data_IF_860917405255
#
_entry.id   IF_860917405255
#
_cell.length_a   1.000
_cell.length_b   1.000
_cell.length_c   1.000
_cell.angle_alpha   90.00
_cell.angle_beta   90.00
_cell.angle_gamma   90.00
#
_symmetry.space_group_name_H-M   'P 1'
#
loop_
_entity.id
_entity.type
_entity.pdbx_description
1 polymer ?
#
# COMPACT_ATOMS: atom_id res chain seq x y z
N UNK A 1 14.20 -21.00 6.46
CA UNK A 1 12.22 -20.20 6.73
C UNK A 1 12.28 -19.16 6.69
N UNK A 2 11.80 -17.98 5.96
CA UNK A 2 11.48 -17.21 6.28
C UNK A 2 10.96 -16.49 7.70
N UNK A 3 11.36 -14.75 8.24
CA UNK A 3 11.46 -14.62 9.18
C UNK A 3 9.96 -14.54 9.61
N UNK A 4 8.95 -14.57 8.83
CA UNK A 4 7.89 -13.82 8.55
C UNK A 4 6.92 -15.70 9.24
N UNK A 5 7.54 -16.53 8.26
CA UNK A 5 7.16 -18.16 8.86
C UNK A 5 7.79 -18.61 9.99
N UNK A 6 8.19 -17.87 10.29
CA UNK A 6 8.70 -18.25 11.90
C UNK A 6 7.87 -18.00 13.13
N UNK A 7 7.23 -16.57 12.84
CA UNK A 7 6.18 -16.14 13.42
C UNK A 7 4.77 -16.79 13.91
N UNK A 8 4.18 -17.44 14.96
CA UNK A 8 3.26 -18.77 14.76
C UNK A 8 2.08 -18.01 15.13
N UNK A 9 1.89 -16.80 15.58
CA UNK A 9 0.23 -15.90 15.79
C UNK A 9 -0.06 -15.69 14.44
N UNK A 10 -1.37 -14.98 14.54
CA UNK A 10 -1.81 -14.42 13.65
C UNK A 10 -1.65 -13.08 13.87
N UNK A 11 -1.14 -12.16 12.66
CA UNK A 11 -1.09 -10.73 13.17
C UNK A 11 -2.14 -9.59 13.26
N UNK A 12 -1.98 -9.37 14.61
CA UNK A 12 -3.21 -8.14 14.82
C UNK A 12 -2.13 -7.20 14.92
N UNK A 13 -2.83 -6.03 14.60
CA UNK A 13 -2.10 -4.74 14.67
C UNK A 13 -2.53 -3.49 13.33
N UNK A 14 -1.63 -2.93 12.93
CA UNK A 14 -1.63 -2.15 11.99
C UNK A 14 -0.84 -0.94 11.85
N UNK A 15 -1.00 0.21 11.22
CA UNK A 15 -0.13 1.35 10.50
C UNK A 15 0.17 1.86 12.33
N UNK A 16 1.09 2.10 12.43
CA UNK A 16 1.78 2.75 13.47
C UNK A 16 2.87 4.24 12.83
N UNK A 17 2.15 5.10 13.07
CA UNK A 17 2.71 6.41 12.97
C UNK A 17 3.49 7.52 13.98
N UNK A 18 4.43 6.74 14.59
CA UNK A 18 4.32 7.77 15.69
C UNK A 18 5.56 9.09 15.35
N UNK A 19 6.12 8.76 14.36
CA UNK A 19 6.73 10.29 13.20
C UNK A 19 5.76 11.68 13.09
N UNK A 20 4.96 11.65 13.55
CA UNK A 20 3.62 12.16 13.99
C UNK A 20 3.55 12.97 15.59
N UNK A 21 4.39 12.09 16.53
CA UNK A 21 4.66 12.37 17.88
C UNK A 21 5.80 12.38 18.32
N UNK A 22 6.80 12.62 17.78
CA UNK A 22 8.46 13.03 18.55
C UNK A 22 8.01 13.92 19.22
N UNK A 23 7.42 14.80 19.01
CA UNK A 23 7.63 15.89 19.80
C UNK A 23 6.54 15.93 21.36
N UNK A 24 5.68 14.63 21.82
CA UNK A 24 5.37 14.15 22.60
C UNK A 24 5.16 12.63 23.09
N UNK A 25 6.63 12.53 23.61
CA UNK A 25 6.95 11.22 24.17
C UNK A 25 5.71 10.50 25.81
N UNK A 26 5.02 11.13 26.08
CA UNK A 26 4.07 10.95 27.23
C UNK A 26 3.07 10.09 26.17
N UNK A 27 2.41 10.07 25.22
CA UNK A 27 1.78 10.16 23.69
C UNK A 27 1.97 8.68 23.46
N UNK A 28 3.64 8.58 22.69
CA UNK A 28 3.95 7.73 22.76
C UNK A 28 4.68 6.64 23.68
N UNK A 29 5.01 6.87 24.62
CA UNK A 29 4.36 5.63 25.97
C UNK A 29 3.36 5.07 26.52
N UNK A 30 2.62 6.30 26.40
CA UNK A 30 0.90 5.66 26.72
C UNK A 30 0.33 4.94 25.51
N UNK A 31 0.98 4.84 23.72
CA UNK A 31 0.21 4.28 22.79
C UNK A 31 1.01 2.67 23.00
N UNK A 32 2.36 2.61 23.98
CA UNK A 32 2.67 1.06 23.70
C UNK A 32 1.70 0.45 24.91
N UNK A 33 1.12 1.11 26.41
CA UNK A 33 0.53 0.19 27.14
C UNK A 33 -0.83 -0.18 26.30
N UNK A 34 -1.26 0.95 25.79
CA UNK A 34 -2.69 0.36 24.85
C UNK A 34 -2.55 -0.19 23.99
N UNK A 35 -1.34 -0.48 22.99
CA UNK A 35 -1.13 -1.35 21.77
C UNK A 35 -1.11 -2.82 22.94
N UNK A 36 -0.84 -2.97 24.12
CA UNK A 36 -0.39 -4.01 24.65
C UNK A 36 -1.97 -4.42 25.14
N UNK A 37 -3.22 -4.01 26.40
CA UNK A 37 -4.12 -4.03 26.82
C UNK A 37 -5.26 -4.20 25.37
N UNK A 38 -5.09 -3.36 23.95
CA UNK A 38 -5.67 -4.08 22.36
C UNK A 38 -5.31 -5.49 22.26
N UNK A 39 -4.28 -5.91 22.55
CA UNK A 39 -4.14 -7.56 22.05
C UNK A 39 -2.76 -7.55 21.18
N UNK A 40 -2.49 -5.89 20.67
CA UNK A 40 -1.90 -5.63 19.62
C UNK A 40 -0.76 -6.65 19.38
N UNK A 41 -0.03 -7.50 18.41
CA UNK A 41 1.16 -8.34 18.24
C UNK A 41 2.19 -7.44 17.09
N UNK A 42 1.81 -6.85 16.16
CA UNK A 42 2.27 -6.22 14.72
C UNK A 42 1.54 -5.34 14.79
N UNK A 43 2.95 -4.02 14.60
CA UNK A 43 3.11 -3.10 13.86
C UNK A 43 3.62 -2.52 12.45
N UNK A 44 2.87 -1.83 11.93
CA UNK A 44 3.18 -1.31 10.26
C UNK A 44 4.44 -0.20 10.35
N UNK A 45 5.42 0.07 9.83
CA UNK A 45 6.14 1.38 10.59
C UNK A 45 6.90 2.20 9.66
N UNK A 46 7.19 3.58 9.45
CA UNK A 46 7.48 4.12 8.38
C UNK A 46 7.12 4.30 7.02
N UNK A 47 5.87 3.89 6.83
CA UNK A 47 4.71 4.19 5.74
C UNK A 47 4.78 5.27 5.52
N UNK A 48 4.88 6.40 5.62
CA UNK A 48 4.97 7.38 4.91
C UNK A 48 6.18 8.76 5.81
N UNK A 49 7.09 8.29 6.53
CA UNK A 49 7.79 9.05 7.40
C UNK A 49 9.36 9.52 6.62
N UNK A 50 8.94 9.52 5.24
CA UNK A 50 10.34 9.84 4.58
C UNK A 50 10.90 11.29 5.13
N UNK A 51 9.91 12.20 4.95
CA UNK A 51 10.45 13.38 6.14
C UNK A 51 11.38 13.83 7.13
N UNK A 52 10.54 12.75 8.01
CA UNK A 52 10.75 12.76 9.46
C UNK A 52 12.60 11.60 9.49
N UNK A 53 12.63 11.04 8.35
CA UNK A 53 13.53 10.24 8.06
C UNK A 53 14.77 10.87 7.34
N UNK A 54 14.19 11.92 6.63
CA UNK A 54 15.37 12.63 6.16
C UNK A 54 14.75 13.77 5.21
N UNK A 55 14.45 15.09 6.35
CA UNK A 55 14.32 15.96 6.17
C UNK A 55 14.81 17.01 5.40
N UNK A 56 16.30 17.04 5.21
CA UNK A 56 17.08 17.53 3.99
C UNK A 56 17.99 16.47 3.17
N UNK A 57 17.91 17.18 2.00
CA UNK A 57 18.82 15.69 1.34
C UNK A 57 19.90 15.45 2.03
N UNK A 58 20.07 14.18 2.30
CA UNK A 58 21.43 13.45 2.43
C UNK A 58 21.61 13.63 4.78
N UNK A 59 20.23 14.66 4.92
CA UNK A 59 20.63 14.13 6.31
C UNK A 59 19.55 13.42 6.85
N UNK A 60 20.10 12.40 7.17
CA UNK A 60 18.89 11.04 7.71
C UNK A 60 19.33 10.73 9.63
N UNK A 61 17.63 10.89 9.85
CA UNK A 61 17.91 11.11 11.14
C UNK A 61 16.37 9.62 11.59
N UNK A 62 17.59 8.33 11.69
CA UNK A 62 17.11 7.32 12.26
C UNK A 62 16.69 6.94 14.17
N UNK A 63 17.38 7.93 14.79
CA UNK A 63 17.05 7.89 16.20
C UNK A 63 15.87 7.20 16.84
N UNK A 64 15.20 7.94 16.11
CA UNK A 64 13.42 7.76 16.18
C UNK A 64 12.48 6.77 16.32
N UNK A 65 13.11 6.11 14.95
CA UNK A 65 12.56 4.81 14.97
C UNK A 65 13.25 3.87 15.08
N UNK A 66 14.69 3.63 15.77
CA UNK A 66 15.57 2.96 16.41
C UNK A 66 14.32 2.50 17.54
N UNK A 67 14.63 3.94 18.59
CA UNK A 67 13.76 3.71 19.55
C UNK A 67 12.33 2.69 19.54
N UNK A 68 11.39 3.48 18.64
CA UNK A 68 10.02 2.87 18.50
C UNK A 68 10.03 1.05 18.36
N UNK A 69 11.21 0.84 17.34
CA UNK A 69 11.38 -0.59 16.81
C UNK A 69 11.91 -1.43 18.34
N UNK A 70 12.98 -0.95 19.08
CA UNK A 70 13.40 -1.33 20.40
C UNK A 70 11.92 -1.60 21.23
N UNK A 71 10.88 -0.49 21.37
CA UNK A 71 9.91 -0.54 22.03
C UNK A 71 9.14 -1.54 21.40
N UNK A 72 8.82 -1.68 20.73
CA UNK A 72 7.89 -2.76 19.83
C UNK A 72 8.84 -4.21 20.51
N UNK A 73 9.83 -4.46 20.21
CA UNK A 73 10.58 -5.58 20.07
C UNK A 73 10.35 -5.80 21.48
N UNK A 74 10.58 -4.88 22.97
CA UNK A 74 10.61 -4.86 24.24
C UNK A 74 8.79 -5.24 24.56
N UNK A 75 8.18 -5.00 23.74
CA UNK A 75 6.65 -5.75 24.01
C UNK A 75 6.35 -7.54 23.39
N UNK A 76 7.26 -7.69 22.84
CA UNK A 76 7.24 -9.19 21.92
C UNK A 76 6.51 -8.78 20.96
N UNK A 77 6.43 -7.18 20.38
CA UNK A 77 5.53 -6.98 19.18
C UNK A 77 6.50 -7.51 17.60
N UNK A 78 5.82 -7.78 16.73
CA UNK A 78 6.19 -7.50 15.11
C UNK A 78 6.46 -6.44 14.46
N UNK A 79 7.29 -6.12 13.52
CA UNK A 79 7.17 -4.91 12.77
C UNK A 79 7.27 -5.22 11.50
N UNK A 80 6.65 -5.09 10.43
CA UNK A 80 6.41 -4.94 9.41
C UNK A 80 6.88 -3.39 9.28
N UNK A 81 7.99 -3.78 8.60
CA UNK A 81 9.07 -2.49 8.47
C UNK A 81 8.68 -1.87 6.70
N UNK A 82 8.32 -0.61 6.17
CA UNK A 82 7.85 -0.23 5.03
C UNK A 82 9.06 0.80 4.89
N UNK A 83 9.08 1.17 3.67
CA UNK A 83 9.53 2.15 2.82
C UNK A 83 8.69 2.97 2.57
N UNK A 84 9.31 4.06 2.48
CA UNK A 84 8.14 5.40 2.18
C UNK A 84 8.35 5.88 1.10
N UNK A 85 8.72 5.29 0.27
CA UNK A 85 8.23 6.05 -1.32
C UNK A 85 6.91 6.39 -1.67
N UNK A 86 5.64 5.70 -1.15
CA UNK A 86 4.28 6.25 -1.24
C UNK A 86 4.01 7.81 -1.37
N UNK A 87 4.74 8.24 -0.29
CA UNK A 87 4.92 9.77 0.07
C UNK A 87 6.26 10.12 0.23
N UNK A 88 7.13 11.60 -1.04
CA UNK A 88 7.69 11.82 -0.46
C UNK A 88 7.66 13.10 0.39
N UNK A 89 9.16 13.73 0.57
CA UNK A 89 9.21 15.04 1.35
C UNK A 89 9.94 16.52 0.54
N UNK A 90 8.82 17.47 0.58
CA UNK A 90 8.73 18.58 0.52
C UNK A 90 10.30 19.24 -0.55
N UNK A 91 10.94 19.12 -0.20
CA UNK A 91 12.91 19.01 -0.87
C UNK A 91 12.95 18.80 -1.98
N UNK A 92 12.58 17.46 -2.50
CA UNK A 92 12.73 16.42 -3.55
C UNK A 92 12.10 17.12 -4.45
N UNK A 93 10.28 17.03 -4.18
CA UNK A 93 9.50 18.16 -5.24
C UNK A 93 10.44 19.56 -6.00
N UNK A 94 11.32 20.36 -5.09
CA UNK A 94 11.36 21.55 -5.00
C UNK A 94 12.57 21.51 -5.62
N UNK A 95 13.66 20.66 -5.44
CA UNK A 95 14.97 20.53 -6.15
C UNK A 95 15.07 20.07 -7.26
N UNK A 96 13.95 19.04 -7.67
CA UNK A 96 13.89 17.89 -8.67
C UNK A 96 12.01 17.69 -9.29
N UNK A 97 11.53 18.89 -9.77
CA UNK A 97 10.35 19.05 -9.92
C UNK A 97 10.19 17.82 -11.30
N UNK A 98 10.90 17.32 -11.71
CA UNK A 98 10.75 15.80 -12.80
C UNK A 98 10.32 14.69 -11.93
N UNK A 99 10.74 14.62 -10.98
CA UNK A 99 9.91 13.58 -10.20
C UNK A 99 8.29 13.49 -9.77
N UNK A 100 7.78 14.73 -10.43
CA UNK A 100 6.24 14.81 -10.28
C UNK A 100 5.29 14.82 -11.26
N UNK A 101 4.41 13.76 -11.27
CA UNK A 101 3.77 13.15 -12.55
C UNK A 101 3.33 14.31 -13.24
N UNK A 102 2.88 14.08 -14.69
CA UNK A 102 2.18 14.42 -15.34
C UNK A 102 0.81 13.91 -15.96
N UNK A 103 -0.33 14.52 -15.90
CA UNK A 103 -1.29 13.93 -16.00
C UNK A 103 -2.09 13.36 -17.37
N UNK A 104 -3.23 13.15 -17.96
CA UNK A 104 -3.49 12.62 -18.74
C UNK A 104 -3.71 14.25 -19.71
N UNK A 105 -3.85 15.08 -19.16
CA UNK A 105 -4.16 16.43 -19.62
C UNK A 105 -2.97 17.62 -19.93
N UNK A 106 -1.87 16.70 -19.83
CA UNK A 106 -0.40 16.70 -20.08
C UNK A 106 -0.02 17.83 -18.75
N UNK A 107 -0.55 18.19 -17.74
CA UNK A 107 -0.60 18.82 -16.93
C UNK A 107 0.62 18.63 -15.89
N UNK A 108 1.43 19.15 -15.07
CA UNK A 108 2.20 18.91 -14.30
C UNK A 108 1.62 18.62 -12.80
N UNK A 109 1.46 17.78 -12.08
CA UNK A 109 0.87 17.58 -10.76
C UNK A 109 2.06 18.68 -9.61
N UNK A 110 1.49 18.91 -8.49
CA UNK A 110 2.05 19.80 -7.69
C UNK A 110 2.76 18.82 -6.55
N UNK A 111 3.55 19.39 -5.57
CA UNK A 111 3.77 18.98 -4.84
C UNK A 111 2.38 18.78 -3.23
N UNK A 112 2.31 17.83 -2.34
CA UNK A 112 0.89 17.55 -1.65
C UNK A 112 0.67 16.07 -2.73
N UNK A 113 0.00 15.62 -1.89
CA UNK A 113 -1.25 14.48 -2.37
C UNK A 113 -0.10 12.89 -2.46
N UNK A 114 -0.13 11.89 -1.84
CA UNK A 114 0.80 10.81 -2.11
C UNK A 114 0.31 9.81 -3.74
N UNK A 115 1.42 9.49 -4.03
CA UNK A 115 1.27 8.72 -4.92
C UNK A 115 1.28 10.15 -6.55
N UNK A 116 1.76 11.28 -6.29
CA UNK A 116 2.08 11.80 -7.60
C UNK A 116 3.41 11.79 -8.27
N UNK A 117 4.50 10.78 -8.08
CA UNK A 117 5.55 10.62 -7.96
C UNK A 117 5.84 10.03 -9.40
N UNK A 118 6.35 10.00 -10.29
CA UNK A 118 6.61 9.48 -11.24
C UNK A 118 7.79 8.35 -11.50
N UNK A 119 7.12 7.21 -11.80
CA UNK A 119 8.09 5.85 -11.66
C UNK A 119 9.43 5.94 -12.75
N UNK A 120 8.99 6.34 -13.34
CA UNK A 120 10.26 6.80 -14.62
C UNK A 120 11.17 7.44 -14.11
N UNK A 121 10.88 8.19 -13.30
CA UNK A 121 11.77 9.31 -12.81
C UNK A 121 12.99 8.81 -12.64
N UNK A 122 14.17 8.60 -12.96
CA UNK A 122 15.77 8.66 -13.01
C UNK A 122 16.22 9.23 -11.15
N UNK A 123 16.01 10.57 -10.95
CA UNK A 123 16.04 10.74 -9.85
C UNK A 123 15.28 10.72 -8.69
N UNK A 124 14.27 10.14 -9.06
CA UNK A 124 12.89 9.31 -8.20
C UNK A 124 13.88 8.18 -7.72
N UNK A 125 13.45 7.68 -8.36
CA UNK A 125 14.26 6.30 -8.49
C UNK A 125 15.54 5.95 -7.86
N UNK A 126 16.66 6.85 -7.81
CA UNK A 126 17.90 7.09 -6.95
C UNK A 126 17.88 7.21 -5.79
N UNK A 127 16.90 8.87 -5.70
CA UNK A 127 16.13 8.44 -4.25
C UNK A 127 15.63 7.53 -3.48
N UNK A 128 14.41 6.38 -3.72
CA UNK A 128 14.20 5.71 -3.24
C UNK A 128 15.14 4.37 -3.04
N UNK A 129 15.73 4.22 -4.23
CA UNK A 129 17.28 3.15 -3.55
C UNK A 129 17.93 3.27 -2.64
N UNK A 130 18.23 5.09 -2.59
CA UNK A 130 19.21 5.27 -1.04
C UNK A 130 18.40 4.98 0.18
N UNK A 131 17.30 5.47 0.75
CA UNK A 131 16.57 5.51 1.51
C UNK A 131 16.16 4.27 2.14
N UNK A 132 15.74 3.31 0.91
CA UNK A 132 15.19 2.04 1.02
C UNK A 132 16.64 0.91 1.72
N UNK A 133 17.74 1.27 0.84
CA UNK A 133 18.97 0.73 1.43
C UNK A 133 19.56 0.64 2.67
N UNK A 134 19.69 2.19 3.06
CA UNK A 134 19.64 2.47 4.50
C UNK A 134 19.11 1.53 5.36
N UNK A 135 17.77 2.04 4.95
CA UNK A 135 16.51 1.28 6.10
C UNK A 135 17.07 -0.23 6.55
N UNK A 136 17.21 -1.30 5.01
CA UNK A 136 17.82 -2.43 4.65
C UNK A 136 19.05 -2.82 6.10
N UNK A 137 20.27 -2.29 5.62
CA UNK A 137 20.83 -1.96 5.99
C UNK A 137 20.94 -1.73 7.68
N UNK A 138 19.90 -0.55 8.28
CA UNK A 138 19.88 -0.28 9.48
C UNK A 138 19.31 -1.19 9.79
N UNK A 139 18.43 -1.64 9.52
CA UNK A 139 17.17 -3.05 9.84
C UNK A 139 16.91 -4.20 10.48
N UNK A 140 17.78 -4.53 8.85
CA UNK A 140 17.35 -6.29 8.21
C UNK A 140 17.78 -6.68 9.42
N UNK A 141 18.62 -6.43 10.43
CA UNK A 141 19.38 -7.48 11.32
C UNK A 141 18.24 -7.60 12.57
N UNK A 142 17.48 -6.37 12.75
CA UNK A 142 16.31 -6.48 13.92
C UNK A 142 15.63 -7.43 14.39
N UNK A 143 15.74 -7.72 15.26
CA UNK A 143 15.01 -9.34 15.95
C UNK A 143 13.73 -9.15 15.43
N UNK A 144 12.63 -7.50 16.06
CA UNK A 144 11.37 -7.76 15.47
C UNK A 144 10.70 -7.25 14.23
N UNK A 145 11.43 -7.45 12.94
CA UNK A 145 11.61 -7.45 11.70
C UNK A 145 10.95 -8.41 10.86
N UNK A 146 9.96 -8.80 10.72
CA UNK A 146 9.27 -10.01 10.39
C UNK A 146 9.24 -9.80 8.37
N UNK A 147 8.98 -8.89 8.02
CA UNK A 147 8.64 -8.09 6.68
C UNK A 147 9.10 -7.24 6.59
N UNK A 148 9.37 -6.99 4.96
CA UNK A 148 9.02 -5.35 4.15
C UNK A 148 7.74 -5.24 3.50
N UNK A 149 6.90 -3.33 4.37
CA UNK A 149 6.08 -3.20 3.49
C UNK A 149 6.55 -2.98 2.20
N UNK A 150 6.54 -2.41 0.88
CA UNK A 150 7.46 -1.92 -0.15
C UNK A 150 6.36 -0.73 -0.60
N UNK A 151 6.64 0.35 -0.24
CA UNK A 151 5.97 1.82 -0.77
C UNK A 151 4.34 1.78 0.23
N UNK A 152 3.07 2.16 -0.67
CA UNK A 152 1.95 1.97 -0.38
C UNK A 152 1.08 2.04 -1.47
N UNK A 153 -0.05 1.20 -1.64
CA UNK A 153 -1.20 1.32 -2.39
C UNK A 153 -0.51 1.66 -3.82
N UNK A 154 0.26 0.95 -4.59
CA UNK A 154 0.86 1.64 -6.20
C UNK A 154 -0.61 1.40 -7.04
N UNK A 155 -1.01 2.79 -7.52
CA UNK A 155 -1.23 2.83 -8.68
C UNK A 155 -1.44 4.24 -9.24
N UNK A 156 -2.47 4.60 -10.27
CA UNK A 156 -2.20 6.10 -11.00
C UNK A 156 -1.05 5.56 -12.17
N UNK A 157 -0.82 6.34 -13.25
CA UNK A 157 -0.24 6.53 -13.96
C UNK A 157 0.31 7.99 -14.47
N UNK A 158 1.42 7.85 -15.38
CA UNK A 158 2.85 9.05 -15.81
C UNK A 158 2.45 9.65 -16.75
N UNK A 159 2.57 10.57 -17.58
CA UNK A 159 2.14 10.91 -19.00
C UNK A 159 3.42 11.88 -19.04
N UNK A 160 4.56 12.12 -18.33
CA UNK A 160 5.20 12.97 -18.33
C UNK A 160 6.59 12.73 -19.72
N UNK A 161 7.15 13.21 -20.04
CA UNK A 161 8.29 12.49 -21.25
C UNK A 161 9.38 11.42 -21.03
N UNK A 162 9.40 11.63 -19.89
CA UNK A 162 10.07 9.61 -19.61
C UNK A 162 8.98 8.83 -19.62
N UNK A 163 7.83 8.94 -18.89
CA UNK A 163 6.64 7.74 -19.45
C UNK A 163 7.08 7.40 -21.09
N UNK A 164 6.27 8.53 -21.82
CA UNK A 164 6.36 8.99 -23.36
C UNK A 164 7.59 7.90 -24.09
N UNK A 165 8.65 8.36 -23.52
CA UNK A 165 9.87 7.53 -23.77
C UNK A 165 9.52 6.31 -23.82
N UNK A 166 9.42 6.02 -22.88
CA UNK A 166 9.45 4.35 -22.02
C UNK A 166 8.58 3.20 -22.75
N UNK A 167 7.13 4.21 -23.12
CA UNK A 167 5.65 3.53 -23.83
C UNK A 167 6.38 3.07 -24.98
N UNK A 168 6.85 4.38 -26.08
CA UNK A 168 7.38 3.98 -27.21
C UNK A 168 8.27 2.99 -27.25
N UNK A 169 9.37 2.34 -26.28
CA UNK A 169 10.02 1.61 -26.47
C UNK A 169 9.52 0.43 -25.90
N UNK A 170 8.37 0.17 -25.06
CA UNK A 170 7.93 -0.94 -24.86
C UNK A 170 6.62 -1.35 -26.05
N UNK A 171 6.30 0.02 -26.92
CA UNK A 171 5.68 -0.88 -28.04
C UNK A 171 6.31 -1.07 -29.40
N UNK A 172 7.86 -0.72 -29.46
CA UNK A 172 8.63 -1.18 -30.16
C UNK A 172 8.99 -2.62 -30.08
N UNK A 173 9.61 -3.24 -28.56
CA UNK A 173 9.95 -4.66 -27.95
C UNK A 173 8.42 -5.49 -28.58
N UNK A 174 7.24 -4.93 -28.10
CA UNK A 174 6.05 -5.75 -28.00
C UNK A 174 5.38 -6.03 -29.99
N UNK A 175 5.50 -4.89 -30.60
CA UNK A 175 5.30 -4.69 -32.51
C UNK A 175 6.35 -5.00 -33.19
N UNK A 176 7.55 -4.64 -33.05
CA UNK A 176 8.85 -4.87 -33.40
C UNK A 176 8.93 -3.57 -34.34
N UNK A 177 7.84 -3.36 -35.53
CA UNK A 177 7.64 -2.32 -36.44
C UNK A 177 6.56 -1.54 -36.00
N UNK A 178 6.48 -0.27 -37.24
CA UNK A 178 5.11 0.53 -37.05
C UNK A 178 3.82 -0.08 -37.89
N UNK A 179 4.44 -0.50 -38.47
CA UNK A 179 3.21 -1.16 -39.35
C UNK A 179 2.70 -1.95 -38.73
N UNK A 180 3.20 -3.33 -38.25
CA UNK A 180 2.60 -4.08 -37.10
C UNK A 180 1.42 -3.29 -35.84
N UNK A 181 2.08 -1.93 -35.32
CA UNK A 181 1.37 -1.10 -35.02
C UNK A 181 0.30 -1.05 -35.15
N UNK A 182 0.44 0.17 -36.45
CA UNK A 182 -0.85 0.66 -37.56
C UNK A 182 -2.10 -0.27 -37.36
N UNK A 183 -1.60 -2.02 -37.82
CA UNK A 183 -2.42 -2.94 -38.25
C UNK A 183 -3.29 -3.18 -37.24
N UNK A 184 -2.65 -3.38 -35.90
CA UNK A 184 -2.91 -3.83 -34.41
C UNK A 184 -3.68 -2.64 -33.91
N UNK A 185 -3.74 -2.04 -34.18
CA UNK A 185 -4.60 -0.31 -33.81
C UNK A 185 -5.63 0.30 -34.58
N UNK A 186 -5.64 -0.95 -35.73
CA UNK A 186 -6.39 -0.08 -36.79
C UNK A 186 -6.09 1.35 -37.58
N UNK A 187 -4.73 1.90 -37.39
CA UNK A 187 -4.21 3.06 -37.94
C UNK A 187 -5.03 3.84 -38.91
N UNK A 188 -5.79 2.88 -40.10
CA UNK A 188 -6.40 3.98 -41.07
C UNK A 188 -7.50 4.84 -41.04
N UNK A 189 -8.06 4.12 -39.67
CA UNK A 189 -9.53 4.59 -38.97
C UNK A 189 -9.18 6.23 -38.69
N UNK A 190 -10.02 7.08 -38.81
CA UNK A 190 -9.15 8.30 -38.88
C UNK A 190 -8.20 9.21 -39.15
N UNK A 191 -7.25 8.51 -40.15
CA UNK A 191 -5.70 9.03 -39.94
C UNK A 191 -5.49 8.59 -38.99
N UNK A 192 -5.31 7.53 -38.67
CA UNK A 192 -4.38 7.41 -36.98
C UNK A 192 -3.03 6.38 -36.89
N UNK A 193 -3.03 6.54 -37.98
CA UNK A 193 -1.57 5.34 -39.05
C UNK A 193 -0.49 6.37 -38.73
N UNK A 194 0.47 5.95 -38.11
CA UNK A 194 1.99 6.37 -38.20
C UNK A 194 3.21 6.39 -38.77
N UNK A 195 3.65 7.56 -39.02
CA UNK A 195 4.86 7.05 -39.99
C UNK A 195 6.44 7.47 -39.16
N UNK A 196 6.26 7.71 -38.09
CA UNK A 196 7.23 7.43 -36.66
C UNK A 196 7.28 6.82 -35.50
N UNK A 197 7.70 6.41 -34.75
CA UNK A 197 7.53 6.27 -33.59
C UNK A 197 7.15 7.74 -32.52
N UNK A 198 8.17 8.54 -32.91
CA UNK A 198 8.02 9.94 -32.22
C UNK A 198 6.52 10.50 -32.40
N UNK A 199 5.76 9.94 -33.36
CA UNK A 199 4.37 10.34 -33.33
C UNK A 199 3.21 9.90 -32.35
N UNK A 200 3.27 8.58 -31.77
CA UNK A 200 2.38 8.29 -30.66
C UNK A 200 2.92 8.16 -29.50
N UNK A 201 1.52 8.83 -29.11
CA UNK A 201 1.59 9.43 -27.33
C UNK A 201 0.76 8.22 -26.66
N UNK A 202 0.50 8.85 -25.35
CA UNK A 202 -0.05 8.30 -24.69
C UNK A 202 -1.59 8.34 -24.14
N UNK A 203 -2.37 7.90 -24.03
CA UNK A 203 -3.67 8.52 -23.80
C UNK A 203 -4.13 9.86 -23.37
N UNK A 204 -4.97 10.63 -24.30
CA UNK A 204 -5.28 12.33 -23.84
C UNK A 204 -6.78 12.28 -23.92
N UNK A 205 -7.72 12.79 -23.12
CA UNK A 205 -8.91 13.46 -23.09
C UNK A 205 -8.19 15.09 -23.61
N UNK A 206 -7.42 15.34 -23.93
CA UNK A 206 -6.95 16.09 -25.33
C UNK A 206 -6.83 16.02 -26.25
N UNK A 207 -6.83 14.79 -26.84
CA UNK A 207 -5.98 14.22 -27.73
C UNK A 207 -6.95 12.85 -28.37
N UNK A 208 -6.02 12.10 -28.15
CA UNK A 208 -6.63 10.65 -28.67
C UNK A 208 -7.19 9.85 -27.40
N UNK A 209 -8.09 9.30 -27.12
CA UNK A 209 -8.43 8.81 -25.61
C UNK A 209 -9.84 7.47 -26.31
N UNK A 210 -9.88 7.17 -27.61
CA UNK A 210 -11.21 6.57 -28.33
C UNK A 210 -10.31 5.07 -28.66
N UNK A 211 -9.19 5.25 -29.39
CA UNK A 211 -8.55 4.00 -30.04
C UNK A 211 -8.22 2.36 -28.86
N UNK A 212 -9.00 1.47 -28.97
CA UNK A 212 -9.12 0.55 -27.74
C UNK A 212 -7.68 0.29 -27.89
N UNK A 213 -6.99 -0.27 -28.71
CA UNK A 213 -5.77 -0.65 -29.13
C UNK A 213 -4.83 0.21 -27.97
N UNK A 214 -4.37 1.39 -28.66
CA UNK A 214 -3.62 2.17 -27.56
C UNK A 214 -4.39 2.32 -26.39
N UNK A 215 -5.45 2.16 -25.47
CA UNK A 215 -5.66 2.67 -24.18
C UNK A 215 -5.43 0.67 -23.26
N UNK A 216 -5.72 0.09 -24.48
CA UNK A 216 -5.65 -1.54 -23.82
C UNK A 216 -3.81 -1.82 -23.53
N UNK A 217 -3.06 -1.10 -24.18
CA UNK A 217 -1.69 -1.62 -24.28
C UNK A 217 -0.70 -0.59 -23.26
N UNK A 218 -1.73 0.76 -23.05
CA UNK A 218 -0.70 1.66 -22.57
C UNK A 218 -1.41 1.13 -20.46
N UNK A 219 -2.38 0.61 -20.56
CA UNK A 219 -2.87 -0.08 -19.40
C UNK A 219 -2.25 -1.61 -19.07
N UNK A 220 -1.23 -1.89 -20.28
CA UNK A 220 -0.24 -2.91 -20.02
C UNK A 220 1.14 -2.42 -19.58
N UNK A 221 1.04 -1.09 -20.73
CA UNK A 221 2.56 -0.69 -20.29
C UNK A 221 2.55 -0.17 -18.68
N UNK A 222 1.79 0.50 -18.20
CA UNK A 222 1.72 1.02 -16.80
C UNK A 222 1.84 0.01 -15.40
N UNK A 223 0.84 -1.21 -15.99
CA UNK A 223 1.24 -2.26 -14.97
C UNK A 223 2.91 -2.74 -14.90
N UNK A 224 3.35 -2.86 -16.26
CA UNK A 224 4.87 -3.29 -16.67
C UNK A 224 5.52 -2.32 -15.94
N UNK A 225 5.34 -1.06 -15.73
CA UNK A 225 6.03 0.24 -15.50
C UNK A 225 6.13 -0.11 -13.90
N UNK A 226 5.03 0.05 -13.15
CA UNK A 226 4.88 -0.01 -11.66
C UNK A 226 5.60 -1.35 -11.37
N UNK A 227 5.86 -2.65 -11.94
CA UNK A 227 6.14 -3.95 -11.23
C UNK A 227 7.90 -3.40 -11.41
N UNK A 228 8.50 -2.98 -12.75
CA UNK A 228 9.42 -2.52 -13.21
C UNK A 228 10.31 -1.72 -12.09
N UNK A 229 9.53 -0.50 -11.52
CA UNK A 229 9.87 0.23 -10.01
C UNK A 229 9.54 -0.60 -8.72
N UNK A 230 8.86 -1.40 -8.59
CA UNK A 230 8.52 -2.50 -7.67
C UNK A 230 9.84 -3.20 -7.56
N UNK A 231 10.44 -4.14 -8.54
CA UNK A 231 11.58 -4.57 -8.54
C UNK A 231 12.80 -3.67 -8.52
N UNK A 232 12.80 -2.29 -8.97
CA UNK A 232 14.04 -1.09 -8.75
C UNK A 232 13.96 -1.16 -6.95
N UNK A 233 12.66 -1.35 -5.88
CA UNK A 233 12.55 -0.43 -4.87
C UNK A 233 13.12 -1.92 -4.11
N UNK A 234 12.75 -2.98 -4.53
CA UNK A 234 13.00 -4.45 -3.70
C UNK A 234 14.44 -4.90 -3.78
N UNK A 235 15.58 -4.43 -5.04
CA UNK A 235 16.85 -5.04 -5.41
C UNK A 235 17.76 -4.66 -4.30
N UNK A 236 18.24 -3.44 -3.75
CA UNK A 236 19.01 -3.44 -2.56
C UNK A 236 18.16 -4.40 -1.49
N UNK A 237 16.98 -4.44 -0.94
CA UNK A 237 16.59 -4.99 0.19
C UNK A 237 16.65 -6.41 0.24
N UNK A 238 16.20 -7.02 -0.65
CA UNK A 238 16.68 -8.35 -1.33
C UNK A 238 18.15 -8.91 -1.24
N UNK A 239 18.81 -7.75 -1.59
CA UNK A 239 20.50 -8.00 -1.73
C UNK A 239 20.73 -8.23 0.16
N UNK A 240 20.58 -7.50 0.73
CA UNK A 240 20.87 -6.90 1.81
C UNK A 240 20.14 -8.15 3.29
N UNK A 241 18.87 -8.91 2.82
CA UNK A 241 17.96 -9.21 3.94
C UNK A 241 17.19 -10.05 2.83
N UNK A 242 17.85 -11.00 2.22
CA UNK A 242 17.16 -12.37 1.64
C UNK A 242 16.48 -13.09 2.60
N UNK A 243 15.96 -12.97 3.71
CA UNK A 243 15.64 -13.94 4.76
C UNK A 243 14.55 -13.51 4.93
N UNK A 244 14.26 -11.74 4.66
CA UNK A 244 12.80 -11.04 5.23
C UNK A 244 11.91 -10.98 3.86
N UNK A 245 10.71 -11.65 3.99
CA UNK A 245 10.25 -11.56 2.79
C UNK A 245 9.19 -10.01 2.64
N UNK A 246 8.69 -9.68 1.25
CA UNK A 246 8.33 -8.77 0.66
C UNK A 246 7.24 -8.38 0.52
N UNK A 247 6.38 -7.44 0.54
CA UNK A 247 4.85 -7.20 0.08
C UNK A 247 4.65 -6.18 0.15
N UNK A 248 3.50 -5.80 -0.44
CA UNK A 248 2.91 -4.46 -0.83
C UNK A 248 1.42 -4.53 -0.66
N UNK A 249 0.34 -3.97 -0.21
CA UNK A 249 -0.88 -3.57 -0.12
C UNK A 249 -1.64 -3.18 -1.84
N UNK A 250 -2.24 -4.80 -1.80
CA UNK A 250 -3.05 -4.80 -3.25
C UNK A 250 -4.36 -3.68 -2.97
N UNK A 251 -5.41 -3.24 -3.74
CA UNK A 251 -6.44 -2.55 -3.51
C UNK A 251 -7.80 -3.84 -4.25
N UNK A 252 -8.76 -3.03 -3.63
CA UNK A 252 -10.12 -3.01 -4.59
C UNK A 252 -10.92 -1.77 -4.69
N UNK A 253 -11.60 -1.83 -5.74
CA UNK A 253 -12.38 -0.26 -5.58
C UNK A 253 -13.03 0.32 -4.57
N UNK A 254 -13.03 0.55 -3.80
CA UNK A 254 -13.43 1.09 -2.66
C UNK A 254 -14.77 1.61 -2.61
N UNK A 255 -15.61 1.83 -3.46
CA UNK A 255 -17.27 1.96 -2.86
C UNK A 255 -18.31 0.73 -3.43
N UNK A 256 -17.05 -0.07 -4.37
CA UNK A 256 -18.18 -0.90 -4.93
C UNK A 256 -17.62 -2.25 -4.73
N UNK A 257 -16.26 -2.56 -4.60
CA UNK A 257 -15.38 -3.70 -4.00
C UNK A 257 -15.12 -4.61 -5.29
N UNK A 258 -14.95 -3.87 -6.35
CA UNK A 258 -14.87 -4.44 -7.69
C UNK A 258 -13.38 -5.12 -7.93
N UNK A 259 -12.90 -6.15 -8.42
CA UNK A 259 -11.56 -6.15 -8.62
C UNK A 259 -10.68 -4.43 -9.23
N UNK A 260 -9.44 -4.71 -8.67
CA UNK A 260 -8.66 -3.17 -9.40
C UNK A 260 -8.22 -3.01 -10.49
N UNK A 261 -8.36 -2.08 -10.72
CA UNK A 261 -9.13 -2.27 -12.58
C UNK A 261 -7.71 -1.11 -13.24
N UNK A 262 -6.73 -0.67 -12.19
CA UNK A 262 -5.50 0.53 -12.65
C UNK A 262 -4.28 -0.53 -13.06
N UNK A 263 -4.57 -1.45 -12.36
CA UNK A 263 -2.73 -2.62 -12.65
C UNK A 263 -3.49 -4.18 -12.81
N UNK A 264 -2.70 -4.78 -13.40
CA UNK A 264 -2.95 -6.19 -13.22
C UNK A 264 -2.65 -7.08 -12.42
N UNK A 265 -3.50 -7.32 -11.42
CA UNK A 265 -2.68 -7.63 -10.30
C UNK A 265 -1.89 -9.65 -10.03
N UNK A 266 -2.99 -9.98 -11.14
CA UNK A 266 -2.15 -11.37 -11.36
C UNK A 266 -0.63 -11.38 -12.35
N UNK A 267 -0.77 -10.58 -12.37
CA UNK A 267 0.73 -10.58 -13.22
C UNK A 267 2.12 -9.71 -11.88
N UNK A 268 1.23 -8.98 -11.00
CA UNK A 268 1.77 -8.50 -10.06
C UNK A 268 2.23 -9.05 -9.08
N UNK A 269 1.34 -10.24 -8.44
CA UNK A 269 1.26 -10.95 -6.57
C UNK A 269 2.72 -12.08 -7.37
N UNK A 270 3.19 -12.03 -8.82
CA UNK A 270 4.35 -12.82 -9.13
C UNK A 270 5.86 -12.02 -8.68
N UNK A 271 5.57 -11.18 -8.25
CA UNK A 271 6.82 -10.38 -7.38
C UNK A 271 6.99 -10.48 -6.17
N UNK A 272 5.58 -10.13 -5.60
CA UNK A 272 5.66 -10.16 -4.01
C UNK A 272 5.34 -11.56 -3.63
N UNK A 273 6.57 -11.23 -2.16
CA UNK A 273 6.43 -13.03 -1.68
C UNK A 273 5.12 -13.38 -0.68
N UNK A 274 4.71 -12.26 -0.24
CA UNK A 274 2.80 -12.49 0.67
C UNK A 274 2.47 -11.41 -0.18
N UNK A 275 1.26 -11.86 -0.55
CA UNK A 275 0.14 -10.87 -1.06
C UNK A 275 -0.36 -10.10 0.44
N UNK A 276 -0.62 -9.05 -0.01
CA UNK A 276 -1.30 -8.36 1.47
C UNK A 276 -2.66 -7.41 0.39
N UNK A 277 -3.45 -6.88 1.07
CA UNK A 277 -4.37 -6.19 0.26
C UNK A 277 -5.25 -5.16 1.64
N UNK A 278 -6.10 -4.06 1.01
CA UNK A 278 -6.48 -2.99 2.17
C UNK A 278 -8.15 -3.56 1.62
N UNK A 279 -8.76 -3.56 2.42
CA UNK A 279 -10.43 -3.12 2.81
C UNK A 279 -11.02 -2.68 3.48
N UNK A 280 -11.79 -1.79 2.91
CA UNK A 280 -12.70 -0.66 3.69
C UNK A 280 -14.33 -0.41 3.31
N UNK A 281 -14.89 -1.47 3.23
CA UNK A 281 -16.25 -1.47 2.97
C UNK A 281 -17.19 -0.80 3.68
N UNK A 282 -18.00 0.02 3.19
CA UNK A 282 -18.89 0.67 4.05
C UNK A 282 -20.28 -0.40 5.16
N UNK A 283 -19.49 -0.98 5.49
CA UNK A 283 -20.58 -1.99 6.25
C UNK A 283 -21.89 -1.26 7.09
N UNK A 284 -21.79 -0.04 7.34
CA UNK A 284 -23.16 0.85 8.09
C UNK A 284 -23.58 1.37 6.67
N UNK A 285 -24.33 0.80 5.51
CA UNK A 285 -24.77 1.48 4.37
C UNK A 285 -26.31 1.25 4.83
N UNK A 286 -27.22 2.21 3.47
CA UNK A 286 -28.43 1.98 3.46
C UNK A 286 -28.60 1.76 2.16
N UNK A 287 -28.03 1.06 1.14
CA UNK A 287 -28.20 0.98 -0.07
C UNK A 287 -28.15 -0.89 -0.64
N UNK A 288 -27.53 -1.46 0.52
CA UNK A 288 -27.38 -2.93 0.35
C UNK A 288 -27.34 -4.12 1.71
N UNK A 289 -27.72 -4.71 1.59
CA UNK A 289 -27.74 -5.59 2.75
C UNK A 289 -26.24 -5.92 3.37
N UNK A 290 -26.16 -6.26 4.65
CA UNK A 290 -24.91 -6.64 5.27
C UNK A 290 -24.35 -7.54 4.69
N UNK A 291 -25.33 -9.15 3.95
CA UNK A 291 -24.90 -10.23 3.19
C UNK A 291 -24.49 -9.95 1.83
N UNK A 292 -24.79 -8.86 1.25
CA UNK A 292 -24.67 -8.29 -0.11
C UNK A 292 -23.16 -7.69 0.03
N UNK A 293 -22.92 -7.27 0.74
CA UNK A 293 -21.27 -6.68 1.03
C UNK A 293 -20.49 -7.68 1.57
N UNK A 294 -20.75 -8.33 2.60
CA UNK A 294 -19.90 -9.56 2.72
C UNK A 294 -19.69 -10.08 1.86
N UNK A 295 -20.70 -10.75 1.10
CA UNK A 295 -20.14 -11.61 -0.02
C UNK A 295 -19.56 -10.79 -1.00
N UNK A 296 -19.32 -9.84 -1.32
CA UNK A 296 -18.02 -8.76 -2.19
C UNK A 296 -17.06 -9.08 -1.17
N UNK A 297 -16.85 -8.60 0.03
CA UNK A 297 -15.50 -8.25 0.80
C UNK A 297 -14.64 -10.18 0.55
N UNK A 298 -15.74 -11.15 0.63
CA UNK A 298 -15.41 -12.46 0.53
C UNK A 298 -15.09 -12.73 -0.57
N UNK A 299 -15.53 -12.53 -1.94
CA UNK A 299 -15.02 -12.79 -3.26
C UNK A 299 -13.85 -11.63 -3.53
N UNK A 300 -13.14 -10.80 -2.75
CA UNK A 300 -12.17 -10.45 -3.22
C UNK A 300 -11.14 -11.08 -2.39
N UNK A 301 -11.49 -11.25 -1.27
CA UNK A 301 -10.55 -12.35 -0.54
C UNK A 301 -10.10 -13.40 -1.34
N UNK A 302 -10.96 -14.16 -1.57
CA UNK A 302 -10.43 -15.80 -2.39
C UNK A 302 -10.05 -15.13 -3.67
N UNK A 303 -10.37 -14.45 -4.71
CA UNK A 303 -9.64 -13.62 -5.61
C UNK A 303 -8.40 -13.47 -5.02
N UNK A 304 -7.78 -12.86 -4.20
CA UNK A 304 -6.42 -12.50 -4.09
C UNK A 304 -5.76 -13.66 -3.20
N UNK A 305 -6.10 -14.69 -2.68
CA UNK A 305 -5.62 -15.79 -1.86
C UNK A 305 -5.41 -16.92 -3.22
N UNK A 306 -6.48 -16.46 -4.45
CA UNK A 306 -6.39 -17.52 -5.93
C UNK A 306 -4.65 -17.13 -6.23
N UNK A 307 -4.48 -16.06 -6.36
CA UNK A 307 -3.39 -15.16 -7.13
C UNK A 307 -2.20 -15.75 -6.83
N UNK A 308 -1.95 -16.66 -5.31
CA UNK A 308 -0.38 -17.13 -4.92
C UNK A 308 -1.12 -18.89 -4.45
N UNK A 309 -2.29 -18.97 -4.21
CA UNK A 309 -2.92 -20.21 -3.98
C UNK A 309 -2.17 -20.56 -2.42
N UNK A 310 -2.19 -19.06 -1.31
CA UNK A 310 -1.80 -19.12 -0.51
C UNK A 310 -2.04 -17.87 0.47
N UNK A 311 -2.16 -18.46 2.36
CA UNK A 311 -2.68 -17.44 3.03
C UNK A 311 -2.41 -15.94 2.31
N UNK A 312 -2.77 -14.98 2.50
CA UNK A 312 -2.75 -13.42 2.09
C UNK A 312 -2.76 -12.70 3.63
N UNK A 313 -2.15 -11.52 3.73
CA UNK A 313 -2.69 -10.42 4.43
C UNK A 313 -3.49 -9.19 4.51
N UNK A 314 -4.83 -9.52 5.60
CA UNK A 314 -5.33 -8.02 5.16
C UNK A 314 -4.83 -6.96 6.11
N UNK A 315 -4.20 -6.08 5.12
CA UNK A 315 -2.87 -5.02 5.66
C UNK A 315 -3.34 -4.22 6.27
N UNK A 316 -4.70 -3.22 5.66
CA UNK A 316 -5.26 -2.15 6.22
C UNK A 316 -6.96 -2.64 6.22
N UNK A 317 -7.55 -2.27 7.24
CA UNK A 317 -8.82 -2.16 7.72
C UNK A 317 -9.05 -0.96 8.64
N UNK A 318 -10.77 -0.56 8.94
CA UNK A 318 -10.89 0.37 9.80
C UNK A 318 -11.55 -0.28 10.67
N UNK A 319 -10.91 -0.22 12.30
CA UNK A 319 -11.80 -0.65 13.78
C UNK A 319 -13.23 0.12 13.57
N UNK A 320 -13.60 0.97 13.08
CA UNK A 320 -14.65 1.63 13.59
C UNK A 320 -15.22 2.42 11.81
N UNK A 321 -14.68 3.40 11.04
CA UNK A 321 -14.96 3.98 9.69
C UNK A 321 -13.90 4.54 9.30
N UNK A 322 -14.26 5.01 8.23
CA UNK A 322 -13.30 5.99 7.58
C UNK A 322 -13.66 7.65 7.05
N UNK A 323 -13.02 8.39 7.00
CA UNK A 323 -13.79 9.95 6.82
C UNK A 323 -13.37 10.08 5.48
N UNK A 324 -12.95 9.42 4.26
CA UNK A 324 -13.09 10.08 2.77
C UNK A 324 -13.87 9.31 2.23
N UNK A 325 -15.02 8.18 2.70
CA UNK A 325 -16.02 7.66 2.24
C UNK A 325 -17.71 9.15 2.81
N UNK A 326 -18.40 9.58 1.86
CA UNK A 326 -19.81 10.44 1.30
C UNK A 326 -20.18 10.73 2.94
N UNK A 327 -20.25 9.49 3.42
CA UNK A 327 -20.88 9.60 5.13
C UNK A 327 -20.23 8.41 5.37
N UNK A 328 -19.67 8.85 6.63
CA UNK A 328 -19.12 8.22 7.47
C UNK A 328 -19.43 7.47 8.38
N UNK A 329 -20.38 6.27 8.43
CA UNK A 329 -20.89 6.04 10.13
C UNK A 329 -19.96 4.77 10.25
N UNK A 330 -19.78 4.78 11.87
CA UNK A 330 -19.27 3.48 12.40
C UNK A 330 -19.46 2.12 12.48
N UNK A 331 -19.22 1.18 12.45
CA UNK A 331 -19.70 -0.46 12.50
C UNK A 331 -20.20 -0.47 13.85
N UNK A 332 -21.40 -0.78 13.54
CA UNK A 332 -22.57 -1.41 14.61
C UNK A 332 -21.96 -2.41 15.30
N UNK A 333 -22.53 -2.29 16.73
CA UNK A 333 -21.91 -3.37 17.74
C UNK A 333 -21.87 -4.67 17.37
N UNK A 334 -20.74 -5.45 17.29
CA UNK A 334 -20.75 -7.17 16.94
C UNK A 334 -19.97 -7.05 15.34
N UNK A 335 -20.18 -5.92 14.86
CA UNK A 335 -20.01 -5.93 13.15
C UNK A 335 -18.54 -6.05 12.66
N UNK A 336 -17.52 -5.58 13.87
CA UNK A 336 -15.79 -5.55 13.80
C UNK A 336 -15.80 -7.13 14.19
N UNK A 337 -16.01 -7.38 15.07
CA UNK A 337 -15.58 -9.13 14.97
C UNK A 337 -16.14 -9.57 14.31
N UNK A 338 -17.26 -9.71 13.77
CA UNK A 338 -17.78 -10.53 12.25
C UNK A 338 -17.14 -10.58 11.12
N UNK A 339 -16.64 -9.05 10.60
CA UNK A 339 -16.02 -8.59 9.30
C UNK A 339 -14.32 -8.80 9.92
N UNK A 340 -13.74 -9.01 10.94
CA UNK A 340 -12.39 -9.64 11.08
C UNK A 340 -12.03 -11.15 11.03
N UNK A 341 -13.32 -11.85 11.27
CA UNK A 341 -13.37 -13.56 11.32
C UNK A 341 -13.43 -14.01 9.54
N UNK A 342 -13.93 -12.75 9.44
CA UNK A 342 -14.54 -13.14 7.83
C UNK A 342 -13.50 -13.29 7.28
N UNK A 343 -12.41 -12.33 6.86
CA UNK A 343 -10.73 -12.05 6.64
C UNK A 343 -10.24 -13.29 6.69
N UNK A 344 -10.09 -13.66 8.56
CA UNK A 344 -9.74 -15.15 8.74
C UNK A 344 -10.20 -16.15 8.42
N UNK A 345 -11.53 -16.38 8.01
CA UNK A 345 -12.09 -17.61 7.49
C UNK A 345 -11.59 -17.62 5.89
N UNK A 346 -11.76 -16.66 5.30
CA UNK A 346 -11.22 -16.73 4.04
C UNK A 346 -9.57 -17.18 3.46
N UNK A 347 -8.68 -16.91 5.22
CA UNK A 347 -7.27 -17.59 4.87
C UNK A 347 -6.91 -16.54 5.01
N UNK A 348 -6.67 -15.16 5.46
CA UNK A 348 -6.39 -14.05 6.00
C UNK A 348 -5.23 -14.68 7.38
N UNK A 349 -4.02 -14.18 7.10
CA UNK A 349 -2.95 -14.35 8.64
C UNK A 349 -2.73 -13.36 9.18
N UNK A 350 -3.93 -12.24 9.30
CA UNK A 350 -3.68 -10.90 9.54
C UNK A 350 -4.96 -10.62 9.75
N UNK A 351 -5.43 -9.27 10.97
CA UNK A 351 -6.37 -8.54 10.58
C UNK A 351 -5.05 -7.38 11.09
N UNK A 352 -5.07 -6.15 10.33
CA UNK A 352 -4.62 -5.12 10.64
C UNK A 352 -4.99 -3.78 10.66
N UNK A 353 -4.80 -2.75 10.88
CA UNK A 353 -5.72 -1.55 11.12
C UNK A 353 -5.35 -0.73 10.35
N UNK A 354 -5.68 0.36 9.36
CA UNK A 354 -5.24 1.56 9.25
C UNK A 354 -6.23 2.60 10.49
N UNK A 355 -5.83 3.03 11.76
CA UNK A 355 -4.16 3.10 11.78
C UNK A 355 -4.39 3.01 13.47
N UNK A 356 -3.25 2.45 14.03
CA UNK A 356 -3.18 2.53 15.22
C UNK A 356 -3.76 3.78 16.72
N UNK A 357 -2.47 4.71 16.03
CA UNK A 357 -3.19 6.01 16.91
C UNK A 357 -3.91 6.80 16.13
N UNK A 358 -5.25 7.53 16.55
CA UNK A 358 -5.65 8.29 15.72
C UNK A 358 -4.94 9.69 15.09
N UNK A 359 -4.12 10.39 13.88
CA UNK A 359 -4.31 11.34 13.54
C UNK A 359 -4.64 12.30 14.35
N UNK A 360 -3.54 13.50 15.13
CA UNK A 360 -4.23 15.10 15.66
C UNK A 360 -4.59 16.10 14.35
N UNK A 361 -4.31 15.53 13.25
CA UNK A 361 -4.63 17.21 12.38
C UNK A 361 -4.99 16.32 10.62
N UNK A 362 -4.61 17.23 9.63
CA UNK A 362 -4.47 17.06 8.07
C UNK A 362 -5.59 15.92 8.03
N UNK A 363 -5.46 15.51 7.04
CA UNK A 363 -6.29 14.82 5.77
C UNK A 363 -7.14 13.96 6.07
N UNK A 364 -6.71 12.83 7.23
CA UNK A 364 -7.46 11.49 7.65
C UNK A 364 -7.41 11.77 9.38
N UNK A 365 -7.18 12.78 9.95
CA UNK A 365 -7.78 13.18 11.23
C UNK A 365 -8.93 12.56 11.38
N UNK A 366 -9.57 12.66 10.89
CA UNK A 366 -11.24 11.94 11.51
C UNK A 366 -11.37 10.16 10.47
N UNK A 367 -10.17 9.49 10.55
CA UNK A 367 -10.13 7.89 10.15
C UNK A 367 -10.27 7.59 11.52
N UNK A 368 -11.02 6.18 11.26
CA UNK A 368 -10.61 5.57 12.53
C UNK A 368 -9.54 5.03 12.36
N UNK A 369 -9.28 4.55 14.09
CA UNK A 369 -8.12 4.45 15.10
C UNK A 369 -8.50 3.01 15.98
N UNK A 370 -7.62 2.67 16.55
CA UNK A 370 -7.39 1.87 17.59
C UNK A 370 -7.83 2.61 19.20
N UNK A 371 -6.66 3.72 18.80
CA UNK A 371 -6.33 4.79 20.04
C UNK A 371 -6.86 5.95 19.67
N UNK A 372 -8.38 6.55 20.00
CA UNK A 372 -8.66 7.53 19.69
C UNK A 372 -7.83 8.67 20.31
N UNK A 373 -8.32 10.08 20.32
CA UNK A 373 -8.18 11.39 20.61
C UNK A 373 -8.20 11.61 21.77
N UNK A 374 -9.35 11.10 22.72
CA UNK A 374 -9.19 10.68 24.14
C UNK A 374 -8.18 9.95 25.09
N UNK A 375 -7.40 9.30 24.12
CA UNK A 375 -6.25 8.05 24.71
C UNK A 375 -7.31 7.56 25.72
N UNK A 376 -8.72 7.44 25.53
CA UNK A 376 -9.68 5.77 26.33
C UNK A 376 -9.39 5.05 25.95
N UNK A 377 -8.94 3.49 26.79
CA UNK A 377 -9.51 2.64 26.14
C UNK A 377 -10.76 1.94 26.55
N UNK A 378 -11.56 2.92 27.14
CA UNK A 378 -12.98 2.65 27.93
C UNK A 378 -14.19 2.84 26.30
N UNK A 379 -13.76 3.36 25.43
CA UNK A 379 -14.45 3.25 24.25
C UNK A 379 -15.10 1.92 23.39
N UNK A 380 -16.21 1.88 23.26
CA UNK A 380 -16.35 0.46 22.09
C UNK A 380 -15.73 0.34 21.07
N UNK A 381 -15.24 0.67 20.42
CA UNK A 381 -14.12 0.71 19.27
C UNK A 381 -13.04 -0.23 19.90
N UNK A 382 -12.29 0.26 21.30
CA UNK A 382 -11.50 0.14 21.73
C UNK A 382 -11.25 -1.07 22.08
N UNK A 383 -12.70 -1.56 22.77
CA UNK A 383 -12.75 -3.16 23.31
C UNK A 383 -13.46 -3.79 21.80
N UNK A 384 -13.86 -3.32 21.14
CA UNK A 384 -13.72 -4.80 19.62
C UNK A 384 -12.82 -4.82 18.98
N UNK A 385 -11.59 -4.23 19.41
CA UNK A 385 -10.46 -3.85 18.50
C UNK A 385 -9.58 -5.30 19.75
N UNK A 386 -9.93 -5.06 20.99
CA UNK A 386 -9.56 -6.02 22.27
C UNK A 386 -10.12 -7.33 21.69
N UNK A 387 -11.33 -7.15 21.78
CA UNK A 387 -11.89 -8.70 21.75
C UNK A 387 -11.78 -9.67 20.76
N UNK A 388 -11.35 -8.80 19.22
CA UNK A 388 -10.84 -9.48 17.96
C UNK A 388 -8.91 -10.07 18.41
N UNK A 389 -8.55 -9.11 19.19
CA UNK A 389 -7.37 -9.95 19.37
C UNK A 389 -7.19 -11.00 20.16
N UNK A 390 -8.32 -10.66 21.10
CA UNK A 390 -8.43 -11.71 22.15
C UNK A 390 -8.70 -13.66 21.44
N UNK A 391 -10.08 -13.25 20.60
CA UNK A 391 -9.94 -14.12 19.97
C UNK A 391 -8.91 -14.47 18.74
N UNK A 392 -8.14 -13.72 17.82
CA UNK A 392 -7.02 -14.35 17.29
C UNK A 392 -5.66 -15.13 18.19
N UNK A 393 -5.86 -14.79 19.91
CA UNK A 393 -4.88 -15.65 20.30
C UNK A 393 -5.12 -16.75 20.57
N UNK A 394 -6.61 -16.93 20.68
CA UNK A 394 -7.42 -18.71 20.80
C UNK A 394 -7.11 -19.31 19.19
N UNK A 395 -7.72 -18.69 18.70
CA UNK A 395 -7.34 -19.92 17.17
C UNK A 395 -6.48 -19.66 16.41
N UNK A 396 -5.03 -18.73 16.64
CA UNK A 396 -3.72 -18.88 16.54
C UNK A 396 -3.36 -20.05 15.46
N UNK A 397 -4.01 -21.10 15.97
CA UNK A 397 -3.69 -22.66 15.31
C UNK A 397 -4.54 -22.93 13.82
N UNK A 398 -5.12 -21.26 13.36
CA UNK A 398 -5.23 -21.67 11.85
C UNK A 398 -4.32 -20.77 11.03
N UNK A 399 -3.52 -20.08 11.74
CA UNK A 399 -2.65 -19.33 11.02
C UNK A 399 -1.74 -20.86 10.17
N UNK A 400 -1.39 -19.89 8.41
CA UNK A 400 -1.21 -20.60 7.22
C UNK A 400 -1.98 -21.93 7.34
N UNK A 401 -2.95 -21.72 7.67
CA UNK A 401 -3.75 -22.78 7.34
C UNK A 401 -4.84 -22.71 6.05
N UNK A 402 -4.70 -23.18 4.64
CA UNK A 402 -5.02 -22.78 3.56
C UNK A 402 -5.32 -23.88 2.48
N UNK A 403 -5.92 -24.82 3.26
CA UNK A 403 -5.70 -26.45 2.08
C UNK A 403 -7.45 -26.40 2.34
#
# INVERSE_FOLDING_TARGET
MNAYNQEPRLLHGGDYNPDQWLDYPDILKKDLELMKEAKINTVSLGIFAWSALEPREGEFHFEWLDQIMDDVAAMGGNVILATPSGARPAWLSEKYPEVLRTNADRQKMRHGGRHNHCFSSPVYREKVALINRKLAERYGQHPAVIMWHISNEYGGDCHCEYCQANFRKWLQARYGTLEALNEAWWGPFWSHSFSDWSQVESPSPIGESAVHGLNLDWKRFVTDQTIDFFEHEIKDIRHITPEIPVTTNFMADTMDLIPFQSLNYERFAKHVDILSWDCYPAWHNDWETTADLASKVGFIDDLYRSLKDQPFLLMESTPSGVNWHPVNKTKRPGMHLLSSMQHIAHGSDSNLYFQIRKSRGSSEKFHGAVIDHDNSSDNRVFQDVKEVGALMEKIQGVKGGGK
#
